data_IF_828844494678
#
_entry.id   IF_828844494678
#
_cell.length_a   1.000
_cell.length_b   1.000
_cell.length_c   1.000
_cell.angle_alpha   90.00
_cell.angle_beta   90.00
_cell.angle_gamma   90.00
#
_symmetry.space_group_name_H-M   'P 1'
#
loop_
_entity.id
_entity.type
_entity.pdbx_description
1 polymer ?
#
# COMPACT_ATOMS: atom_id res chain seq x y z
N UNK A 1 -8.32 65.38 -97.88
CA UNK A 1 -8.89 65.86 -99.03
C UNK A 1 -8.68 67.70 -99.58
N UNK A 2 -7.66 67.09 -100.80
CA UNK A 2 -6.88 68.20 -101.24
C UNK A 2 -7.68 69.86 -101.30
N UNK A 3 -7.65 70.84 -100.42
CA UNK A 3 -8.40 72.04 -100.91
C UNK A 3 -7.29 72.79 -101.81
N UNK A 4 -8.19 73.21 -103.02
CA UNK A 4 -7.89 73.78 -104.03
C UNK A 4 -7.39 74.82 -103.91
N UNK A 5 -6.02 74.90 -103.53
CA UNK A 5 -5.89 76.42 -103.41
C UNK A 5 -6.35 77.30 -104.53
N UNK A 6 -6.19 77.12 -105.85
CA UNK A 6 -6.52 77.79 -106.99
C UNK A 6 -7.99 78.70 -106.72
N UNK A 7 -8.77 78.16 -106.15
CA UNK A 7 -10.13 78.33 -105.87
C UNK A 7 -10.38 79.45 -104.59
N UNK A 8 -9.25 78.83 -103.27
CA UNK A 8 -8.81 79.74 -102.36
C UNK A 8 -8.61 81.35 -102.98
N UNK A 9 -7.63 81.60 -103.56
CA UNK A 9 -7.10 82.88 -104.12
C UNK A 9 -8.18 83.40 -105.32
N UNK A 10 -8.82 82.62 -105.60
CA UNK A 10 -10.29 83.38 -106.64
C UNK A 10 -11.21 83.82 -105.84
N UNK A 11 -11.83 83.35 -104.45
CA UNK A 11 -12.44 84.02 -103.33
C UNK A 11 -12.12 85.19 -102.80
N UNK A 12 -11.01 85.40 -102.60
CA UNK A 12 -9.93 86.04 -101.53
C UNK A 12 -9.24 87.79 -102.71
N UNK A 13 -9.26 87.28 -104.15
CA UNK A 13 -8.93 88.49 -104.52
C UNK A 13 -10.02 88.52 -106.01
N UNK A 14 -10.72 87.68 -106.00
CA UNK A 14 -11.68 88.36 -107.02
C UNK A 14 -12.74 89.18 -107.55
N UNK A 15 -12.53 90.39 -106.43
CA UNK A 15 -13.22 91.20 -105.81
C UNK A 15 -12.35 92.46 -105.99
N UNK A 16 -11.08 92.22 -105.85
CA UNK A 16 -10.14 93.51 -106.63
C UNK A 16 -9.16 93.83 -107.15
N UNK A 17 -10.31 93.27 -108.67
CA UNK A 17 -9.88 94.17 -110.31
C UNK A 17 -10.06 95.40 -110.63
N UNK A 18 -9.99 96.27 -109.97
CA UNK A 18 -10.66 97.48 -110.46
C UNK A 18 -10.89 97.49 -111.94
N UNK A 19 -11.72 97.21 -112.56
CA UNK A 19 -11.49 97.95 -113.80
C UNK A 19 -11.65 99.62 -113.90
N UNK A 20 -10.66 99.89 -114.05
CA UNK A 20 -9.74 100.91 -114.85
C UNK A 20 -10.77 101.50 -115.71
N UNK A 21 -11.34 102.95 -114.98
CA UNK A 21 -12.43 102.97 -116.94
C UNK A 21 -11.22 103.27 -117.86
N UNK A 22 -11.35 103.28 -119.47
CA UNK A 22 -10.40 103.98 -120.05
C UNK A 22 -11.26 105.57 -120.52
N UNK A 23 -10.80 106.31 -120.15
CA UNK A 23 -11.23 107.35 -119.83
C UNK A 23 -11.38 108.15 -121.80
N UNK A 24 -12.24 108.46 -122.26
CA UNK A 24 -12.40 109.24 -123.45
C UNK A 24 -12.37 110.56 -123.21
N UNK A 25 -11.76 111.18 -123.82
CA UNK A 25 -11.34 112.71 -123.23
C UNK A 25 -12.33 113.41 -123.53
N UNK A 26 -13.08 114.97 -122.97
CA UNK A 26 -12.99 115.91 -123.64
C UNK A 26 -12.90 116.89 -121.89
N UNK A 27 -11.88 117.33 -122.29
CA UNK A 27 -11.45 118.58 -121.52
C UNK A 27 -11.68 119.51 -120.57
N UNK A 28 -10.87 119.11 -119.34
CA UNK A 28 -10.32 120.42 -118.70
C UNK A 28 -9.22 120.52 -117.79
N UNK A 29 -8.52 121.10 -118.47
CA UNK A 29 -6.97 121.76 -117.43
C UNK A 29 -6.00 121.30 -115.94
N UNK A 30 -5.34 120.61 -116.30
CA UNK A 30 -4.07 120.88 -115.14
C UNK A 30 -3.74 120.69 -113.83
N UNK A 31 -4.57 121.41 -113.20
CA UNK A 31 -4.30 122.35 -111.43
C UNK A 31 -5.27 121.31 -111.38
N UNK A 32 -6.35 120.43 -111.14
CA UNK A 32 -7.10 120.08 -110.84
C UNK A 32 -6.76 118.15 -110.80
N UNK A 33 -5.69 117.67 -110.82
CA UNK A 33 -5.36 116.73 -111.34
C UNK A 33 -4.33 116.68 -110.18
N UNK A 34 -3.67 117.49 -109.26
CA UNK A 34 -2.56 117.51 -107.97
C UNK A 34 -3.29 117.85 -107.23
N UNK A 35 -4.91 118.12 -106.95
CA UNK A 35 -5.39 118.23 -106.03
C UNK A 35 -6.10 116.80 -106.25
N UNK A 36 -6.72 116.30 -107.14
CA UNK A 36 -7.27 114.81 -107.11
C UNK A 36 -6.08 113.73 -106.37
N UNK A 37 -4.69 114.20 -107.13
CA UNK A 37 -3.77 112.65 -106.45
C UNK A 37 -3.38 112.85 -105.13
N UNK A 38 -3.29 114.14 -104.06
CA UNK A 38 -3.07 114.71 -102.62
C UNK A 38 -4.53 114.64 -102.27
N UNK A 39 -5.93 114.05 -102.86
CA UNK A 39 -6.65 113.78 -102.36
C UNK A 39 -6.83 112.37 -102.29
N UNK A 40 -6.45 111.82 -103.04
CA UNK A 40 -6.47 110.14 -103.31
C UNK A 40 -5.32 109.93 -102.54
N UNK A 41 -3.94 110.72 -102.60
CA UNK A 41 -3.09 110.42 -101.59
C UNK A 41 -3.78 110.34 -100.12
N UNK A 42 -4.16 111.36 -99.79
CA UNK A 42 -5.02 111.28 -98.26
C UNK A 42 -5.86 110.47 -98.23
N UNK A 43 -6.49 109.97 -98.82
CA UNK A 43 -7.96 108.78 -99.01
C UNK A 43 -7.14 107.73 -99.29
N UNK A 44 -5.69 107.27 -99.07
CA UNK A 44 -4.91 106.52 -99.27
C UNK A 44 -4.25 106.17 -98.01
N UNK A 45 -3.58 107.24 -97.14
CA UNK A 45 -3.29 107.50 -96.12
C UNK A 45 -4.09 107.10 -95.04
N UNK A 46 -5.66 107.84 -95.91
CA UNK A 46 -6.91 107.51 -94.20
C UNK A 46 -7.13 106.21 -94.37
N UNK A 47 -7.00 105.41 -95.77
CA UNK A 47 -7.52 103.89 -95.91
C UNK A 47 -6.14 103.08 -95.42
N UNK A 48 -4.87 103.76 -95.28
CA UNK A 48 -4.05 102.34 -94.82
C UNK A 48 -4.10 103.06 -93.00
N UNK A 49 -4.27 103.86 -92.77
CA UNK A 49 -4.21 104.48 -91.47
C UNK A 49 -5.42 103.32 -90.41
N UNK A 50 -6.48 103.52 -91.55
CA UNK A 50 -7.50 102.93 -90.58
C UNK A 50 -7.35 101.32 -91.22
N UNK A 51 -6.71 100.87 -92.15
CA UNK A 51 -6.36 98.85 -91.99
C UNK A 51 -5.30 99.05 -90.75
N UNK A 52 -4.31 99.36 -90.96
CA UNK A 52 -3.24 99.56 -89.43
C UNK A 52 -4.19 99.76 -88.44
N UNK A 53 -4.90 100.67 -88.23
CA UNK A 53 -5.68 100.72 -86.91
C UNK A 53 -7.01 99.55 -86.36
N UNK A 54 -7.31 98.95 -87.54
CA UNK A 54 -7.72 97.76 -88.02
C UNK A 54 -7.50 96.05 -87.62
N UNK A 55 -6.01 96.07 -87.90
CA UNK A 55 -4.81 95.85 -87.66
C UNK A 55 -4.34 95.05 -86.19
N UNK A 56 -4.45 96.66 -85.98
CA UNK A 56 -3.49 96.38 -84.65
C UNK A 56 -4.91 96.34 -83.34
N UNK A 57 -6.06 96.48 -83.59
CA UNK A 57 -7.51 96.39 -83.14
C UNK A 57 -7.53 94.26 -83.20
N UNK A 58 -7.37 94.03 -84.06
CA UNK A 58 -7.39 92.28 -84.33
C UNK A 58 -6.24 91.59 -83.29
N UNK A 59 -4.96 92.49 -83.54
CA UNK A 59 -3.58 92.12 -83.26
C UNK A 59 -3.84 91.97 -80.99
N UNK A 60 -4.50 93.13 -80.75
CA UNK A 60 -5.14 93.30 -79.65
C UNK A 60 -5.95 92.44 -79.42
N UNK A 61 -6.85 92.04 -79.83
CA UNK A 61 -8.33 91.29 -79.55
C UNK A 61 -7.39 89.67 -79.12
N UNK A 62 -6.24 89.54 -80.33
CA UNK A 62 -6.13 88.25 -80.53
C UNK A 62 -5.31 87.92 -79.55
N UNK A 63 -4.26 89.04 -79.03
CA UNK A 63 -3.24 89.03 -77.96
C UNK A 63 -4.17 89.00 -76.36
N UNK A 64 -5.52 89.70 -76.18
CA UNK A 64 -6.42 89.49 -75.16
C UNK A 64 -7.02 87.94 -74.94
N UNK A 65 -7.61 87.69 -76.02
CA UNK A 65 -8.10 86.30 -76.62
C UNK A 65 -7.35 84.87 -75.96
N UNK A 66 -6.04 85.38 -76.37
CA UNK A 66 -4.49 84.20 -76.02
C UNK A 66 -4.31 84.42 -74.59
N UNK A 67 -4.42 85.44 -73.77
CA UNK A 67 -3.92 86.03 -72.43
C UNK A 67 -5.62 85.48 -71.70
N UNK A 68 -6.41 85.69 -71.97
CA UNK A 68 -7.47 85.02 -71.70
C UNK A 68 -7.52 83.19 -71.81
N UNK A 69 -6.72 82.93 -72.72
CA UNK A 69 -7.19 81.55 -72.67
C UNK A 69 -5.75 80.50 -71.81
N UNK A 70 -4.95 81.44 -72.01
CA UNK A 70 -4.12 81.24 -70.85
C UNK A 70 -4.30 81.05 -69.27
N UNK A 71 -4.97 82.22 -68.92
CA UNK A 71 -5.65 82.11 -68.14
C UNK A 71 -6.59 80.99 -67.31
N UNK A 72 -7.61 80.79 -69.00
CA UNK A 72 -8.35 79.54 -68.18
C UNK A 72 -7.58 78.30 -67.89
N UNK A 73 -6.88 78.39 -68.76
CA UNK A 73 -5.60 76.71 -68.71
C UNK A 73 -5.33 77.21 -67.78
N UNK A 74 -4.35 77.94 -67.28
CA UNK A 74 -3.98 77.93 -65.66
C UNK A 74 -5.24 77.69 -64.69
N UNK A 75 -6.24 78.16 -64.43
CA UNK A 75 -7.30 77.70 -63.79
C UNK A 75 -7.85 76.45 -63.53
N UNK A 76 -8.14 75.76 -65.00
CA UNK A 76 -8.08 74.46 -65.34
C UNK A 76 -6.85 73.49 -64.41
N UNK A 77 -5.72 74.20 -64.54
CA UNK A 77 -4.55 73.17 -63.89
C UNK A 77 -4.04 73.26 -62.63
N UNK A 78 -4.52 74.41 -62.02
CA UNK A 78 -5.01 74.63 -60.25
C UNK A 78 -6.11 74.07 -60.15
N UNK A 79 -7.68 73.56 -60.88
CA UNK A 79 -8.34 72.76 -60.35
C UNK A 79 -8.20 71.48 -60.30
N UNK A 80 -7.58 71.21 -61.28
CA UNK A 80 -6.79 69.78 -61.50
C UNK A 80 -6.24 69.38 -60.45
N UNK A 81 -5.24 70.00 -60.07
CA UNK A 81 -4.23 70.37 -58.82
C UNK A 81 -4.93 70.06 -57.46
N UNK A 82 -5.85 71.11 -57.49
CA UNK A 82 -6.84 70.89 -56.07
C UNK A 82 -7.51 69.49 -55.78
N UNK A 83 -7.94 69.66 -57.34
CA UNK A 83 -9.22 67.53 -57.74
C UNK A 83 -8.08 66.49 -57.23
N UNK A 84 -6.73 66.38 -57.46
CA UNK A 84 -5.98 65.35 -57.28
C UNK A 84 -5.56 65.07 -55.98
N UNK A 85 -5.55 66.92 -55.10
CA UNK A 85 -4.91 66.67 -53.74
C UNK A 85 -6.44 65.88 -53.23
N UNK A 86 -7.78 66.11 -53.66
CA UNK A 86 -8.74 66.15 -52.79
C UNK A 86 -9.19 64.52 -53.01
N UNK A 87 -8.51 63.83 -54.28
CA UNK A 87 -8.48 62.69 -54.52
C UNK A 87 -7.64 61.90 -53.49
N UNK A 88 -6.56 62.30 -53.64
CA UNK A 88 -5.59 61.83 -52.62
C UNK A 88 -6.06 61.48 -50.95
N UNK A 89 -6.53 62.59 -50.36
CA UNK A 89 -6.48 63.20 -48.99
C UNK A 89 -7.98 62.25 -48.79
N UNK A 90 -9.31 61.95 -50.08
CA UNK A 90 -9.95 61.05 -49.74
C UNK A 90 -9.93 59.87 -49.63
N UNK A 91 -9.04 59.06 -50.47
CA UNK A 91 -8.52 58.07 -50.68
C UNK A 91 -7.58 57.55 -48.86
N UNK A 92 -7.06 58.38 -49.05
CA UNK A 92 -6.21 58.57 -47.28
C UNK A 92 -7.37 58.50 -46.56
N UNK A 93 -8.61 59.31 -46.23
CA UNK A 93 -9.84 58.87 -44.90
C UNK A 93 -10.24 57.39 -45.34
N UNK A 94 -10.34 57.02 -46.84
CA UNK A 94 -11.05 55.99 -47.22
C UNK A 94 -10.29 54.48 -46.72
N UNK A 95 -8.93 54.91 -47.01
CA UNK A 95 -7.91 53.50 -46.22
C UNK A 95 -7.41 54.08 -45.08
N UNK A 96 -7.50 54.55 -44.36
CA UNK A 96 -7.54 54.58 -42.58
C UNK A 96 -8.90 54.08 -42.15
N UNK A 97 -9.97 54.71 -42.78
CA UNK A 97 -11.22 54.01 -42.32
C UNK A 97 -11.71 52.64 -42.71
N UNK A 98 -10.93 52.12 -43.77
CA UNK A 98 -10.86 50.63 -43.65
C UNK A 98 -9.82 49.55 -42.81
N UNK A 99 -9.20 50.48 -42.53
CA UNK A 99 -7.75 49.95 -41.69
C UNK A 99 -8.67 49.93 -40.31
N UNK A 100 -8.62 50.59 -40.04
CA UNK A 100 -9.70 50.78 -38.52
C UNK A 100 -10.89 50.11 -38.72
N UNK A 101 -11.89 49.83 -39.65
CA UNK A 101 -13.13 49.20 -39.72
C UNK A 101 -12.20 47.63 -39.50
N UNK A 102 -11.40 47.11 -40.11
CA UNK A 102 -10.30 46.04 -39.86
C UNK A 102 -10.14 45.21 -38.56
N UNK A 103 -9.68 46.86 -37.99
CA UNK A 103 -8.88 46.07 -36.84
C UNK A 103 -10.01 46.57 -35.31
N UNK A 104 -11.38 47.04 -35.67
CA UNK A 104 -12.29 47.17 -34.76
C UNK A 104 -13.18 45.78 -34.71
N UNK A 105 -13.27 45.47 -36.27
CA UNK A 105 -13.57 43.72 -35.82
C UNK A 105 -12.54 42.40 -35.63
N UNK A 106 -11.38 42.81 -35.57
CA UNK A 106 -10.79 41.45 -35.20
C UNK A 106 -11.00 42.14 -33.39
N UNK A 107 -10.88 43.45 -33.29
CA UNK A 107 -10.90 43.04 -31.73
C UNK A 107 -12.19 42.49 -31.22
N UNK A 108 -13.41 43.21 -31.57
CA UNK A 108 -14.54 42.43 -31.47
C UNK A 108 -14.68 41.09 -31.44
N UNK A 109 -13.91 40.32 -32.50
CA UNK A 109 -13.94 39.21 -32.41
C UNK A 109 -13.50 38.67 -31.66
N UNK A 110 -11.91 38.88 -31.29
CA UNK A 110 -11.28 38.27 -30.04
C UNK A 110 -11.80 38.41 -28.91
N UNK A 111 -12.67 39.90 -28.54
CA UNK A 111 -13.38 39.76 -27.34
C UNK A 111 -14.82 38.72 -27.32
N UNK A 112 -15.77 38.47 -28.25
CA UNK A 112 -16.58 37.62 -28.61
C UNK A 112 -15.93 36.21 -28.04
N UNK A 113 -14.47 35.60 -29.13
CA UNK A 113 -14.36 34.60 -28.11
C UNK A 113 -13.85 34.18 -26.32
N UNK A 114 -13.82 35.81 -25.98
CA UNK A 114 -13.38 35.39 -24.54
C UNK A 114 -14.59 35.55 -23.91
N UNK A 115 -16.00 36.33 -24.60
CA UNK A 115 -17.11 36.56 -23.77
C UNK A 115 -17.75 34.57 -23.82
N UNK A 116 -17.24 34.30 -24.85
CA UNK A 116 -17.86 32.95 -24.74
C UNK A 116 -17.04 31.85 -23.94
N UNK A 117 -15.76 31.93 -23.93
CA UNK A 117 -14.99 31.51 -23.02
C UNK A 117 -15.17 31.55 -21.24
N UNK A 118 -15.46 32.67 -20.95
CA UNK A 118 -15.65 32.86 -20.09
C UNK A 118 -17.12 32.72 -19.22
N UNK A 119 -18.17 32.60 -20.32
CA UNK A 119 -19.94 31.89 -19.86
C UNK A 119 -19.46 30.20 -19.96
N UNK A 120 -18.98 29.56 -20.85
CA UNK A 120 -18.40 28.50 -20.34
C UNK A 120 -17.92 27.82 -18.90
N UNK A 121 -17.32 28.62 -18.44
CA UNK A 121 -16.34 29.05 -16.96
C UNK A 121 -17.11 29.13 -16.13
N UNK A 122 -18.20 30.76 -16.09
CA UNK A 122 -19.23 30.67 -14.82
C UNK A 122 -20.21 29.52 -15.25
N UNK A 123 -20.49 28.90 -16.09
CA UNK A 123 -21.70 27.61 -16.29
C UNK A 123 -21.19 26.61 -15.21
N UNK A 124 -19.52 26.24 -15.87
CA UNK A 124 -18.83 25.23 -14.90
C UNK A 124 -18.73 25.93 -13.60
N UNK A 125 -18.72 27.24 -13.35
CA UNK A 125 -18.40 27.47 -11.63
C UNK A 125 -19.50 27.20 -10.73
N UNK A 126 -20.84 27.32 -11.76
CA UNK A 126 -22.17 27.39 -11.06
C UNK A 126 -22.30 26.12 -10.72
N UNK A 127 -21.99 25.91 -11.71
CA UNK A 127 -22.41 23.68 -11.66
C UNK A 127 -21.40 22.97 -10.08
N UNK A 128 -20.72 23.52 -10.15
CA UNK A 128 -19.87 23.06 -9.17
C UNK A 128 -20.19 23.55 -7.83
N UNK A 129 -19.99 24.75 -7.37
CA UNK A 129 -21.06 25.57 -6.62
C UNK A 129 -21.80 24.76 -6.22
N UNK A 130 -23.18 24.43 -6.87
CA UNK A 130 -24.41 23.86 -6.35
C UNK A 130 -24.02 22.34 -5.81
N UNK A 131 -23.22 21.48 -6.77
CA UNK A 131 -22.90 20.16 -6.30
C UNK A 131 -22.00 20.65 -4.59
N UNK A 132 -21.46 21.12 -4.47
CA UNK A 132 -20.49 21.26 -3.01
C UNK A 132 -21.68 22.07 -2.14
N UNK A 133 -22.24 23.36 -2.52
CA UNK A 133 -23.20 23.32 -1.50
C UNK A 133 -24.43 22.19 -1.39
N UNK A 134 -25.03 21.64 -1.80
CA UNK A 134 -25.49 20.20 -1.34
C UNK A 134 -24.68 19.45 -0.65
N UNK A 135 -23.30 19.68 -1.39
CA UNK A 135 -22.84 18.53 -0.11
C UNK A 135 -22.76 19.12 1.26
N UNK A 136 -22.67 20.02 1.31
CA UNK A 136 -22.55 21.33 2.82
C UNK A 136 -23.53 21.35 3.34
N UNK A 137 -25.18 21.27 2.52
CA UNK A 137 -26.34 21.22 3.27
C UNK A 137 -26.51 19.71 4.06
N UNK A 138 -26.24 18.26 3.09
CA UNK A 138 -25.82 17.28 3.94
C UNK A 138 -25.08 17.10 5.20
N UNK A 139 -24.27 17.34 5.03
CA UNK A 139 -23.32 17.40 6.65
C UNK A 139 -23.66 18.27 7.34
N UNK A 140 -24.25 19.17 7.31
CA UNK A 140 -24.70 20.37 8.26
C UNK A 140 -25.74 19.58 9.10
N UNK A 141 -26.07 18.77 8.94
CA UNK A 141 -26.64 17.89 10.24
C UNK A 141 -25.88 17.41 11.11
N UNK A 142 -24.59 17.04 10.52
CA UNK A 142 -23.41 16.68 11.45
C UNK A 142 -22.72 17.92 12.24
N UNK A 143 -22.72 19.00 11.95
CA UNK A 143 -22.16 20.58 12.80
C UNK A 143 -23.62 20.29 13.71
N UNK A 144 -24.70 20.61 13.32
CA UNK A 144 -26.02 21.01 13.68
C UNK A 144 -25.41 19.79 15.34
N UNK A 145 -25.53 18.66 15.54
CA UNK A 145 -25.37 17.71 16.44
C UNK A 145 -24.60 17.89 16.92
N UNK A 146 -23.22 17.94 16.57
CA UNK A 146 -21.92 18.44 17.36
C UNK A 146 -21.97 19.71 17.96
N UNK A 147 -22.79 20.60 17.89
CA UNK A 147 -23.06 22.21 18.05
C UNK A 147 -24.43 21.53 19.46
N UNK A 148 -25.27 20.76 19.50
CA UNK A 148 -26.18 20.92 20.32
C UNK A 148 -24.93 19.94 21.51
N UNK A 149 -24.17 18.87 21.24
CA UNK A 149 -23.69 18.46 22.04
C UNK A 149 -22.33 18.87 22.63
N UNK A 150 -21.88 19.91 22.41
CA UNK A 150 -20.97 20.67 22.77
C UNK A 150 -21.98 22.18 23.91
N UNK A 151 -23.12 22.32 23.55
CA UNK A 151 -24.22 23.19 24.33
C UNK A 151 -24.40 22.22 25.24
N UNK A 152 -25.01 20.87 25.66
CA UNK A 152 -25.04 20.50 26.49
C UNK A 152 -23.82 20.48 27.53
N UNK A 153 -22.80 19.67 27.08
CA UNK A 153 -21.65 18.98 27.52
C UNK A 153 -21.12 20.31 28.68
N UNK A 154 -20.97 21.63 27.97
CA UNK A 154 -20.55 22.68 28.68
C UNK A 154 -19.06 22.59 29.25
N UNK A 155 -17.90 21.66 28.49
CA UNK A 155 -16.99 21.28 28.90
C UNK A 155 -15.92 21.18 27.74
N UNK A 156 -16.50 22.14 26.70
CA UNK A 156 -15.39 22.07 25.38
C UNK A 156 -16.15 23.14 24.85
N UNK A 157 -15.34 23.84 24.43
CA UNK A 157 -15.40 25.72 23.88
C UNK A 157 -15.93 25.50 22.21
N UNK A 158 -14.89 24.51 21.69
CA UNK A 158 -15.28 24.25 20.06
C UNK A 158 -15.35 22.67 19.89
N UNK A 159 -16.28 22.34 18.83
CA UNK A 159 -16.10 21.07 17.83
C UNK A 159 -14.95 20.30 17.44
N UNK A 160 -13.72 20.92 17.57
CA UNK A 160 -12.30 20.52 17.11
C UNK A 160 -11.63 20.74 17.97
N UNK A 161 -11.85 20.93 19.54
CA UNK A 161 -11.17 20.14 21.10
C UNK A 161 -12.62 18.84 20.88
N UNK A 162 -13.56 18.85 21.04
CA UNK A 162 -14.40 17.60 21.28
C UNK A 162 -13.62 16.20 19.97
N UNK A 163 -13.51 16.59 18.90
CA UNK A 163 -12.85 15.78 18.24
C UNK A 163 -11.85 15.42 18.43
N UNK A 164 -10.44 15.88 18.61
CA UNK A 164 -9.20 16.08 18.85
C UNK A 164 -9.58 15.69 20.98
N UNK A 165 -10.72 15.49 21.38
CA UNK A 165 -10.35 14.51 22.79
C UNK A 165 -10.70 13.56 22.27
N UNK A 166 -11.84 13.14 21.17
CA UNK A 166 -12.46 11.39 20.79
C UNK A 166 -11.40 11.21 20.09
N UNK A 167 -10.14 11.85 19.25
CA UNK A 167 -9.21 11.00 18.48
C UNK A 167 -8.34 10.37 19.32
N UNK A 168 -8.06 11.02 20.48
CA UNK A 168 -7.00 10.52 21.66
C UNK A 168 -7.67 9.59 22.50
N UNK A 169 -8.82 10.05 22.41
CA UNK A 169 -10.42 8.32 23.68
C UNK A 169 -9.82 7.40 22.40
N UNK A 170 -9.95 7.44 21.22
CA UNK A 170 -9.77 6.44 20.00
C UNK A 170 -8.88 5.60 19.95
N UNK A 171 -7.51 6.38 19.96
CA UNK A 171 -5.82 5.34 20.00
C UNK A 171 -5.84 5.26 21.66
N UNK A 172 -5.57 5.70 22.51
CA UNK A 172 -6.11 4.97 23.85
C UNK A 172 -6.76 3.61 24.15
N UNK A 173 -7.69 4.10 23.11
CA UNK A 173 -8.23 2.84 23.34
C UNK A 173 -7.61 1.70 22.65
N UNK A 174 -7.11 1.71 21.47
CA UNK A 174 -7.03 0.94 20.74
C UNK A 174 -5.31 0.55 21.39
N UNK A 175 -4.65 1.48 22.21
CA UNK A 175 -3.51 0.85 22.76
C UNK A 175 -3.85 0.09 24.05
N UNK A 176 -4.88 0.42 24.30
CA UNK A 176 -5.52 -0.55 25.76
C UNK A 176 -5.88 -1.68 25.27
N UNK A 177 -6.74 -1.81 24.35
CA UNK A 177 -6.90 -3.36 23.53
C UNK A 177 -5.79 -4.04 23.03
N UNK A 178 -5.03 -3.43 22.56
CA UNK A 178 -3.61 -3.99 22.47
C UNK A 178 -2.95 -4.40 23.63
N UNK A 179 -2.69 -3.94 24.47
CA UNK A 179 -1.76 -4.33 25.79
C UNK A 179 -2.64 -5.45 26.62
N UNK A 180 -4.12 -5.40 26.30
CA UNK A 180 -4.74 -6.35 27.28
C UNK A 180 -4.50 -7.73 26.39
N UNK A 181 -4.60 -7.86 24.91
CA UNK A 181 -4.57 -8.92 24.26
C UNK A 181 -3.09 -9.49 24.41
N UNK A 182 -1.88 -8.64 24.69
CA UNK A 182 -0.62 -8.86 24.83
C UNK A 182 -0.59 -9.62 26.41
N UNK A 183 -1.17 -9.13 27.37
CA UNK A 183 -0.81 -9.58 28.36
C UNK A 183 -2.07 -10.79 28.30
N UNK A 184 -2.87 -10.70 27.89
CA UNK A 184 -4.10 -12.38 27.82
C UNK A 184 -3.26 -13.30 27.18
N UNK A 185 -2.20 -13.26 26.21
CA UNK A 185 -1.69 -14.20 25.04
C UNK A 185 -0.63 -14.71 26.47
N UNK A 186 0.74 -13.54 26.87
CA UNK A 186 1.36 -13.70 28.27
C UNK A 186 0.97 -14.44 28.99
N UNK A 187 -0.45 -14.49 29.89
CA UNK A 187 -1.11 -15.25 30.38
C UNK A 187 -0.98 -16.40 30.18
N UNK A 188 -2.16 -16.67 28.89
CA UNK A 188 -2.09 -17.90 28.47
C UNK A 188 -1.15 -18.79 28.06
N UNK A 189 -0.38 -18.12 27.97
CA UNK A 189 1.04 -18.98 27.72
C UNK A 189 1.62 -19.54 29.18
N UNK A 190 1.83 -18.70 30.08
CA UNK A 190 2.05 -19.07 31.23
C UNK A 190 1.07 -19.92 31.69
N UNK A 191 -0.12 -19.92 32.06
CA UNK A 191 -1.01 -21.02 32.05
C UNK A 191 -1.15 -22.40 31.24
N UNK A 192 -0.65 -22.09 30.17
CA UNK A 192 0.03 -23.87 29.31
C UNK A 192 1.31 -24.36 29.86
N UNK A 193 2.42 -23.61 30.31
CA UNK A 193 3.67 -23.95 30.46
C UNK A 193 3.19 -24.70 32.01
N UNK A 194 2.69 -23.75 32.67
CA UNK A 194 2.44 -24.48 33.94
C UNK A 194 1.49 -25.63 33.85
N UNK A 195 0.22 -26.18 32.93
CA UNK A 195 -0.51 -27.10 32.97
C UNK A 195 0.25 -28.09 32.49
N UNK A 196 1.32 -28.15 31.64
CA UNK A 196 2.79 -29.00 30.96
C UNK A 196 3.38 -29.33 32.14
N UNK A 197 3.53 -29.03 33.07
CA UNK A 197 4.82 -28.74 34.18
C UNK A 197 4.43 -29.60 35.29
N UNK A 198 2.64 -29.27 35.69
CA UNK A 198 1.81 -30.11 36.38
C UNK A 198 1.47 -31.54 35.71
N UNK A 199 1.46 -32.03 34.68
CA UNK A 199 1.11 -33.22 33.92
C UNK A 199 2.27 -34.29 33.87
N UNK A 200 3.38 -33.30 34.01
CA UNK A 200 4.59 -33.93 33.73
C UNK A 200 5.17 -34.53 35.40
N UNK A 201 4.98 -33.37 36.44
CA UNK A 201 5.44 -34.15 37.33
C UNK A 201 4.53 -35.29 37.99
N UNK A 202 3.41 -34.99 37.51
CA UNK A 202 1.98 -35.97 38.15
C UNK A 202 2.16 -37.36 37.23
N UNK A 203 3.05 -37.42 35.95
CA UNK A 203 3.25 -38.64 35.49
C UNK A 203 4.34 -39.18 36.07
N UNK A 204 5.53 -38.20 36.44
CA UNK A 204 6.76 -38.50 37.55
C UNK A 204 6.33 -38.95 38.95
N UNK A 205 5.44 -38.83 39.50
CA UNK A 205 4.87 -39.00 40.63
C UNK A 205 4.21 -40.60 40.47
N UNK A 206 3.54 -40.88 39.61
CA UNK A 206 2.76 -42.33 39.02
C UNK A 206 4.37 -43.11 38.88
N UNK A 207 4.59 -42.74 38.15
CA UNK A 207 6.02 -43.67 37.53
C UNK A 207 6.99 -44.14 39.17
N UNK A 208 7.22 -43.28 40.10
CA UNK A 208 7.43 -43.69 41.23
C UNK A 208 6.77 -44.04 41.93
N UNK A 209 5.51 -43.58 42.23
CA UNK A 209 4.39 -44.71 43.05
C UNK A 209 4.67 -46.40 42.34
N UNK A 210 4.56 -46.29 41.14
CA UNK A 210 4.79 -47.74 40.53
C UNK A 210 5.94 -48.63 40.45
N UNK A 211 7.06 -47.58 40.69
CA UNK A 211 8.36 -48.50 41.19
C UNK A 211 8.65 -49.28 42.64
N UNK A 212 8.11 -48.29 43.50
CA UNK A 212 7.74 -48.34 45.14
C UNK A 212 6.91 -49.53 45.26
N UNK A 213 5.28 -49.37 44.81
CA UNK A 213 4.74 -50.56 44.62
C UNK A 213 5.56 -52.12 44.01
N UNK A 214 5.94 -52.05 42.87
CA UNK A 214 6.91 -52.80 42.60
C UNK A 214 8.36 -53.43 43.33
N UNK A 215 8.90 -52.53 44.28
CA UNK A 215 9.91 -52.83 45.03
C UNK A 215 9.23 -53.03 46.13
N UNK A 216 8.17 -53.02 47.17
CA UNK A 216 7.78 -53.36 47.77
C UNK A 216 6.88 -54.73 47.71
N UNK A 217 6.30 -55.41 46.63
CA UNK A 217 5.96 -56.35 46.38
C UNK A 217 7.24 -57.62 46.25
N UNK A 218 8.48 -57.22 45.93
CA UNK A 218 9.92 -57.99 45.61
C UNK A 218 10.11 -58.20 47.52
N UNK A 219 10.33 -57.04 48.07
CA UNK A 219 10.34 -57.13 49.34
C UNK A 219 9.74 -58.02 49.83
N UNK A 220 8.11 -57.75 49.89
CA UNK A 220 7.29 -58.82 50.51
C UNK A 220 7.68 -60.48 50.37
N UNK A 221 7.85 -60.46 48.81
CA UNK A 221 8.19 -61.68 48.32
C UNK A 221 9.69 -62.55 49.26
N UNK A 222 10.42 -61.73 49.40
CA UNK A 222 11.49 -61.68 49.97
C UNK A 222 11.71 -61.97 51.44
N UNK A 223 11.04 -61.71 52.24
CA UNK A 223 10.85 -61.67 53.53
C UNK A 223 9.64 -63.24 53.36
N UNK A 224 8.94 -63.05 52.78
CA UNK A 224 7.96 -64.38 52.30
C UNK A 224 8.94 -65.73 52.52
N UNK A 225 9.65 -65.81 51.29
CA UNK A 225 11.10 -66.99 51.27
C UNK A 225 11.84 -66.96 52.32
N UNK A 226 12.49 -65.45 53.37
CA UNK A 226 13.10 -66.24 54.51
C UNK A 226 12.17 -66.49 55.66
N UNK A 227 10.86 -66.29 55.52
CA UNK A 227 10.24 -66.72 57.18
C UNK A 227 9.57 -68.19 56.82
N UNK A 228 9.90 -68.58 55.45
CA UNK A 228 9.64 -70.09 54.88
C UNK A 228 11.03 -70.89 55.38
N UNK A 229 12.10 -70.24 55.13
CA UNK A 229 13.65 -70.46 55.79
C UNK A 229 13.71 -70.88 56.88
N UNK A 230 13.22 -69.72 57.56
CA UNK A 230 13.58 -69.44 58.72
C UNK A 230 12.75 -70.57 59.89
N UNK A 231 11.14 -70.47 59.16
CA UNK A 231 10.31 -71.76 59.73
C UNK A 231 10.87 -73.32 59.84
N UNK A 232 11.56 -73.56 58.22
CA UNK A 232 12.16 -75.11 58.38
C UNK A 232 13.59 -75.30 58.91
N UNK A 233 14.00 -73.94 58.93
CA UNK A 233 15.38 -73.85 60.35
C UNK A 233 15.10 -74.13 61.43
N UNK A 234 14.34 -73.80 61.82
CA UNK A 234 13.66 -74.00 63.35
C UNK A 234 12.76 -75.47 63.80
N UNK A 235 12.15 -76.04 62.61
CA UNK A 235 11.96 -77.59 62.72
C UNK A 235 13.45 -78.30 62.83
N UNK A 236 14.31 -77.85 61.81
CA UNK A 236 15.18 -78.73 62.02
C UNK A 236 16.38 -78.57 63.07
N UNK A 237 16.08 -77.67 63.49
CA UNK A 237 17.21 -77.30 64.81
C UNK A 237 16.37 -78.53 66.07
N UNK A 238 14.89 -77.84 66.08
CA UNK A 238 14.08 -78.72 67.52
C UNK A 238 14.11 -80.13 66.99
N UNK A 239 14.60 -80.49 66.05
CA UNK A 239 14.41 -82.29 65.56
C UNK A 239 15.31 -82.53 65.92
N UNK A 240 17.01 -82.01 65.68
CA UNK A 240 18.25 -82.18 66.06
C UNK A 240 17.96 -82.24 67.63
N UNK A 241 17.89 -81.61 68.06
CA UNK A 241 17.87 -81.24 69.76
C UNK A 241 17.10 -82.04 70.29
N UNK A 242 15.63 -82.58 69.91
CA UNK A 242 15.30 -83.98 70.65
C UNK A 242 16.05 -85.20 69.70
N UNK A 243 16.97 -85.90 69.07
CA UNK A 243 17.60 -86.54 68.59
C UNK A 243 19.15 -86.54 69.41
N UNK A 244 19.86 -85.54 69.72
CA UNK A 244 20.88 -85.37 70.08
C UNK A 244 20.51 -85.58 72.07
N UNK A 245 19.07 -85.30 72.21
CA UNK A 245 18.93 -85.66 73.66
C UNK A 245 18.42 -87.09 74.30
N UNK A 246 18.11 -87.08 73.16
CA UNK A 246 17.64 -89.22 72.75
C UNK A 246 18.62 -89.80 72.80
N UNK A 247 19.82 -89.49 72.44
CA UNK A 247 21.27 -90.03 71.98
C UNK A 247 21.68 -89.84 73.17
N UNK A 248 21.80 -88.54 74.10
CA UNK A 248 22.53 -87.95 75.21
C UNK A 248 21.76 -89.24 76.50
N UNK A 249 20.53 -89.44 76.53
CA UNK A 249 19.78 -90.29 77.30
C UNK A 249 20.16 -91.79 76.77
N UNK A 250 20.56 -92.16 75.70
CA UNK A 250 20.88 -93.55 75.11
C UNK A 250 22.14 -93.77 76.02
N UNK A 251 22.75 -92.70 75.64
CA UNK A 251 24.30 -92.74 76.26
C UNK A 251 25.11 -93.01 77.65
N UNK A 252 23.57 -92.29 78.36
CA UNK A 252 23.61 -92.55 80.20
C UNK A 252 22.96 -93.89 80.07
N UNK A 253 22.03 -94.05 79.76
CA UNK A 253 21.53 -95.77 80.31
C UNK A 253 22.11 -96.59 80.16
N UNK A 254 22.80 -96.80 78.38
CA UNK A 254 23.95 -97.93 78.70
C UNK A 254 25.01 -97.68 79.14
N UNK A 255 25.52 -96.74 79.34
CA UNK A 255 26.73 -96.30 80.36
C UNK A 255 26.15 -96.89 81.73
N UNK A 256 25.36 -96.76 82.15
CA UNK A 256 24.74 -96.96 83.48
C UNK A 256 24.33 -98.18 83.29
N UNK A 257 24.35 -99.07 82.88
CA UNK A 257 23.44 -99.99 82.09
C UNK A 257 25.22 -101.24 82.52
N UNK A 258 26.21 -100.65 81.77
CA UNK A 258 27.12 -101.38 81.45
C UNK A 258 28.12 -101.45 82.95
N UNK A 259 27.74 -100.35 83.61
CA UNK A 259 28.79 -100.13 84.69
C UNK A 259 27.68 -101.31 86.00
N UNK A 260 26.94 -101.27 85.85
CA UNK A 260 25.95 -102.14 86.73
C UNK A 260 26.44 -103.77 86.87
N UNK A 261 26.59 -104.22 85.15
CA UNK A 261 27.30 -105.66 84.74
C UNK A 261 28.51 -105.65 85.34
N UNK A 262 29.40 -104.97 85.84
CA UNK A 262 30.80 -104.86 86.49
C UNK A 262 31.62 -104.63 85.37
N UNK A 263 31.32 -103.70 84.46
CA UNK A 263 32.45 -102.81 83.38
C UNK A 263 32.64 -101.68 83.82
N UNK A 264 34.29 -101.61 83.38
CA UNK A 264 35.26 -100.51 84.21
C UNK A 264 35.37 -99.77 83.07
N UNK A 265 35.01 -98.55 83.38
CA UNK A 265 35.84 -97.36 81.79
C UNK A 265 36.92 -97.05 82.55
N UNK A 266 38.02 -96.84 82.12
CA UNK A 266 39.05 -96.49 81.69
C UNK A 266 40.61 -96.40 80.89
N UNK A 267 41.04 -95.48 80.72
CA UNK A 267 41.31 -94.95 79.19
C UNK A 267 42.71 -96.23 78.38
N UNK A 268 42.88 -96.89 79.37
CA UNK A 268 44.67 -97.28 79.38
C UNK A 268 43.96 -98.77 79.33
N UNK A 269 42.87 -99.65 80.23
CA UNK A 269 42.57 -101.17 79.90
C UNK A 269 40.96 -101.13 80.09
N UNK A 270 39.82 -100.51 79.97
CA UNK A 270 38.88 -100.36 79.78
C UNK A 270 37.85 -100.10 78.79
N UNK A 271 36.75 -99.83 77.96
CA UNK A 271 35.80 -99.36 77.40
C UNK A 271 35.66 -97.97 77.72
N UNK A 272 36.26 -96.79 76.64
CA UNK A 272 35.83 -95.51 76.76
C UNK A 272 34.79 -95.17 76.91
N UNK A 273 34.23 -94.42 78.28
CA UNK A 273 33.29 -93.35 78.42
C UNK A 273 32.20 -92.75 77.17
N UNK A 274 33.14 -92.49 75.99
CA UNK A 274 32.44 -91.79 75.25
C UNK A 274 31.64 -92.69 74.05
N UNK A 275 32.39 -94.31 74.26
CA UNK A 275 32.33 -95.22 73.03
C UNK A 275 30.96 -96.33 73.75
N UNK A 276 29.81 -95.72 73.41
CA UNK A 276 28.67 -96.54 73.27
C UNK A 276 28.34 -97.71 72.58
N UNK A 277 29.47 -98.01 71.47
CA UNK A 277 28.87 -99.27 70.70
C UNK A 277 29.78 -100.33 71.71
N UNK A 278 30.73 -99.63 71.25
CA UNK A 278 31.55 -101.05 72.59
C UNK A 278 30.77 -101.26 73.89
N UNK A 279 30.25 -100.55 74.46
CA UNK A 279 29.93 -100.45 75.97
C UNK A 279 28.30 -101.11 75.30
N UNK A 280 27.76 -101.06 74.63
CA UNK A 280 26.53 -101.91 74.02
C UNK A 280 26.94 -103.40 73.87
N UNK A 281 28.05 -103.46 72.86
CA UNK A 281 28.53 -104.78 72.34
C UNK A 281 29.00 -106.06 73.72
N UNK A 282 29.59 -104.95 74.55
CA UNK A 282 29.69 -106.25 76.00
C UNK A 282 28.33 -106.15 76.66
N UNK A 283 27.71 -105.00 76.61
CA UNK A 283 26.23 -105.79 77.54
C UNK A 283 25.58 -106.62 76.80
N UNK A 284 25.57 -106.71 74.98
CA UNK A 284 25.34 -107.98 74.85
C UNK A 284 25.49 -109.47 74.77
N UNK A 285 26.95 -109.12 74.76
CA UNK A 285 28.01 -110.58 75.43
C UNK A 285 27.58 -110.71 76.73
N UNK A 286 27.34 -110.08 77.53
CA UNK A 286 27.23 -110.60 78.68
C UNK A 286 25.77 -111.13 79.34
N UNK A 287 24.55 -110.26 78.25
CA UNK A 287 23.10 -110.99 78.43
C UNK A 287 22.77 -112.30 77.68
N UNK A 288 24.02 -112.73 76.16
CA UNK A 288 24.05 -113.78 75.60
C UNK A 288 24.67 -114.64 76.70
N UNK A 289 25.48 -114.11 77.30
CA UNK A 289 26.24 -115.37 78.33
C UNK A 289 25.81 -115.90 79.19
N UNK A 290 24.90 -114.96 79.61
CA UNK A 290 23.61 -115.18 80.66
C UNK A 290 22.24 -116.12 80.44
N UNK A 291 22.24 -115.60 79.36
CA UNK A 291 21.49 -116.55 78.22
C UNK A 291 21.47 -117.72 78.28
N UNK A 292 22.67 -118.39 77.68
CA UNK A 292 23.54 -119.40 77.14
C UNK A 292 23.21 -119.82 78.95
N UNK A 293 23.91 -119.45 80.06
CA UNK A 293 23.90 -119.79 81.01
C UNK A 293 22.77 -120.64 82.18
N UNK A 294 21.23 -119.66 81.45
CA UNK A 294 20.13 -120.02 82.06
C UNK A 294 19.64 -121.11 80.80
N UNK A 295 19.88 -121.61 79.79
CA UNK A 295 19.47 -122.38 78.86
C UNK A 295 19.78 -123.76 79.40
N UNK A 296 21.37 -123.60 79.41
CA UNK A 296 22.26 -124.82 79.79
C UNK A 296 21.10 -125.11 81.57
N UNK A 297 21.12 -124.47 82.40
CA UNK A 297 20.45 -124.73 83.08
C UNK A 297 18.72 -124.85 83.29
N UNK A 298 18.49 -124.76 81.88
CA UNK A 298 17.13 -125.35 81.66
C UNK A 298 16.77 -126.46 80.72
N UNK A 299 18.01 -127.24 80.61
CA UNK A 299 18.21 -128.45 79.61
C UNK A 299 19.03 -129.37 80.88
N UNK A 300 19.49 -128.34 81.71
CA UNK A 300 19.89 -130.06 83.13
C UNK A 300 19.11 -130.09 84.06
N UNK A 301 17.51 -130.16 83.91
CA UNK A 301 16.61 -130.51 84.55
C UNK A 301 15.69 -131.95 83.70
N UNK A 302 16.26 -133.22 84.31
CA UNK A 302 16.01 -134.51 84.44
C UNK A 302 14.80 -134.43 85.70
N UNK A 303 13.27 -135.17 85.72
CA UNK A 303 12.50 -135.13 86.22
C UNK A 303 13.12 -136.00 87.28
N UNK A 304 12.65 -136.05 88.77
CA UNK A 304 12.50 -137.24 89.59
C UNK A 304 10.82 -137.52 90.07
N UNK A 305 10.31 -138.72 89.45
CA UNK A 305 9.02 -139.24 89.84
C UNK A 305 9.12 -139.79 91.46
N UNK A 306 7.61 -139.45 91.72
CA UNK A 306 6.58 -140.08 92.60
C UNK A 306 6.96 -140.90 94.59
N UNK A 307 6.54 -140.53 95.09
CA UNK A 307 5.58 -141.55 95.84
C UNK A 307 4.32 -140.65 97.03
N UNK A 308 3.44 -140.89 96.42
CA UNK A 308 2.16 -141.29 97.52
C UNK A 308 2.75 -141.46 99.01
N UNK A 309 1.70 -140.70 100.01
CA UNK A 309 0.98 -141.66 100.90
C UNK A 309 -0.63 -141.38 101.44
N UNK A 310 -1.70 -141.96 101.89
CA UNK A 310 -2.80 -141.04 101.80
C UNK A 310 -3.44 -141.18 103.07
N UNK A 311 -4.63 -140.84 103.40
CA UNK A 311 -5.31 -141.29 104.98
C UNK A 311 -4.68 -140.17 106.13
N UNK A 312 -5.62 -139.74 106.53
CA UNK A 312 -7.81 -139.45 106.92
C UNK A 312 -8.00 -138.07 106.87
#
# INVERSE_FOLDING_TARGET
MALNLKDYFRTLYGDQIVNIPLLAEAHVTGTTRLLEKRSEMKELERALAAHKEEFEMRMENLRQHKDDQVEREDQLKKSMLKFDTFLKENDSKCNRAKKKAIIDREVVRQKELEIERLEKDIITLLARKEVLQEKVKRKAIYWEFLDKVIKRSKKFEEIRELLGRIDTLLVTREQLLQKDNEEQEHGEALRLHLRKFVEEQGNLVLQRNNQLSALQTQLDHARMVAFKWETTWNHIQSTAAKETLLLGQIKVVTLNLFHMMGGKTSQDKGVPIDDTVQQLEQIQLFIKDKAVIVSDLRNTDPDPSSSTVAEI
#
